data_IF_035410354307
#
_entry.id   IF_035410354307
#
_cell.length_a   1.000
_cell.length_b   1.000
_cell.length_c   1.000
_cell.angle_alpha   90.00
_cell.angle_beta   90.00
_cell.angle_gamma   90.00
#
_symmetry.space_group_name_H-M   'P 1'
#
loop_
_entity.id
_entity.type
_entity.pdbx_description
1 polymer ?
#
# COMPACT_ATOMS: atom_id res chain seq x y z
N UNK A 1 -6.78 17.69 -15.64
CA UNK A 1 -5.66 18.30 -15.89
C UNK A 1 -5.01 18.04 -14.11
N UNK A 2 -6.06 18.75 -13.11
CA UNK A 2 -5.44 19.16 -11.84
C UNK A 2 -4.83 17.38 -11.12
N UNK A 3 -5.79 16.18 -11.67
CA UNK A 3 -4.97 15.26 -11.17
C UNK A 3 -3.90 14.98 -11.76
N UNK A 4 -3.13 15.19 -12.87
CA UNK A 4 -2.08 14.72 -13.70
C UNK A 4 -1.22 15.81 -12.73
N UNK A 5 -1.62 17.21 -12.14
CA UNK A 5 -0.64 18.06 -11.53
C UNK A 5 -0.25 17.90 -10.05
N UNK A 6 -1.36 16.81 -9.75
CA UNK A 6 -1.15 16.57 -8.31
C UNK A 6 -0.28 15.44 -8.23
N UNK A 7 -0.34 14.64 -9.26
CA UNK A 7 1.12 13.31 -9.56
C UNK A 7 2.03 13.78 -10.00
N UNK A 8 2.28 15.02 -10.90
CA UNK A 8 3.68 15.73 -11.32
C UNK A 8 4.42 15.77 -10.25
N UNK A 9 3.54 17.05 -9.30
CA UNK A 9 3.95 17.67 -7.90
C UNK A 9 4.46 16.43 -6.65
N UNK A 10 3.59 15.42 -6.87
CA UNK A 10 4.47 14.02 -6.09
C UNK A 10 5.78 13.73 -6.58
N UNK A 11 5.52 13.16 -7.54
CA UNK A 11 6.73 12.89 -8.49
C UNK A 11 8.22 13.70 -8.24
N UNK A 12 7.94 15.18 -8.18
CA UNK A 12 9.01 15.74 -8.32
C UNK A 12 9.23 16.18 -6.52
N UNK A 13 8.96 15.19 -5.98
CA UNK A 13 8.55 15.42 -4.60
C UNK A 13 8.60 16.97 -3.58
N UNK A 14 7.62 18.03 -4.71
CA UNK A 14 6.82 19.03 -3.81
C UNK A 14 5.78 18.83 -2.81
N UNK A 15 4.91 17.69 -3.40
CA UNK A 15 3.84 16.74 -2.39
C UNK A 15 4.07 15.85 -1.46
N UNK A 16 4.59 15.61 -0.63
CA UNK A 16 5.20 14.28 0.17
C UNK A 16 3.20 13.12 0.57
N UNK A 17 2.69 13.35 0.08
CA UNK A 17 1.31 12.87 0.76
C UNK A 17 0.05 13.32 -0.44
N UNK A 18 -0.19 12.07 -0.90
CA UNK A 18 -1.42 12.20 -2.21
C UNK A 18 -2.58 10.88 -1.42
N UNK A 19 -3.40 11.30 -1.26
CA UNK A 19 -5.02 10.94 -0.54
C UNK A 19 -5.84 10.28 -2.17
N UNK A 20 -6.24 9.24 -2.29
CA UNK A 20 -6.64 8.96 -3.42
C UNK A 20 -7.71 8.04 -3.22
N UNK A 21 -8.99 8.25 -3.97
CA UNK A 21 -9.83 6.89 -4.06
C UNK A 21 -10.00 5.65 -5.00
N UNK A 22 -10.95 5.11 -4.52
CA UNK A 22 -11.11 3.60 -5.07
C UNK A 22 -10.20 3.72 -6.91
N UNK A 23 -11.72 4.49 -7.31
CA UNK A 23 -11.44 4.89 -8.91
C UNK A 23 -9.94 5.35 -9.47
N UNK A 24 -9.30 6.14 -8.88
CA UNK A 24 -7.81 6.41 -9.10
C UNK A 24 -7.33 5.43 -9.10
N UNK A 25 -7.27 4.32 -8.15
CA UNK A 25 -6.05 2.88 -8.06
C UNK A 25 -5.50 2.42 -8.86
N UNK A 26 -6.18 2.77 -9.63
CA UNK A 26 -5.96 1.10 -10.85
C UNK A 26 -5.15 1.41 -12.06
N UNK A 27 -4.80 2.79 -11.86
CA UNK A 27 -3.15 2.79 -13.30
C UNK A 27 -2.78 3.75 -13.28
N UNK A 28 -2.83 4.44 -11.78
CA UNK A 28 -1.16 5.25 -11.59
C UNK A 28 0.15 4.58 -11.55
N UNK A 29 1.05 4.71 -11.63
CA UNK A 29 2.43 4.26 -11.80
C UNK A 29 2.97 5.03 -10.22
N UNK A 30 3.16 5.04 -9.52
CA UNK A 30 4.07 5.92 -8.67
C UNK A 30 5.15 4.95 -7.95
N UNK A 31 6.23 5.19 -9.33
CA UNK A 31 7.23 4.26 -8.67
C UNK A 31 8.39 4.71 -7.81
N UNK A 32 8.00 5.98 -7.38
CA UNK A 32 8.76 7.01 -5.83
C UNK A 32 7.95 7.09 -4.62
N UNK A 33 6.43 6.30 -4.65
CA UNK A 33 6.01 5.67 -3.04
C UNK A 33 7.14 5.39 -2.09
N UNK A 34 7.65 5.93 -1.17
CA UNK A 34 8.48 4.89 -0.59
C UNK A 34 7.50 3.90 0.68
N UNK A 35 6.39 5.14 0.62
CA UNK A 35 5.32 4.29 1.73
C UNK A 35 3.57 4.23 0.99
N UNK A 36 3.16 3.17 1.00
CA UNK A 36 1.82 2.92 0.76
C UNK A 36 0.47 2.97 2.05
N UNK A 37 -0.57 3.26 2.18
CA UNK A 37 -1.58 2.70 2.84
C UNK A 37 -2.70 2.57 2.37
N UNK A 38 -2.99 1.64 2.83
CA UNK A 38 -4.76 1.33 2.27
C UNK A 38 -5.46 1.13 3.34
N UNK A 39 -6.26 1.68 3.22
CA UNK A 39 -7.21 1.95 4.36
C UNK A 39 -8.85 1.43 4.39
N UNK A 40 -9.24 0.53 3.15
CA UNK A 40 -10.59 -0.32 2.97
C UNK A 40 -10.15 -1.71 2.05
N UNK A 41 -10.89 -2.72 2.89
CA UNK A 41 -9.93 -4.28 2.34
C UNK A 41 -10.60 -4.50 0.83
N UNK A 42 -11.79 -3.94 0.48
CA UNK A 42 -12.66 -4.62 -0.68
C UNK A 42 -11.98 -3.88 -2.18
N UNK A 43 -10.52 -4.50 -2.72
CA UNK A 43 -10.45 -4.38 -4.11
C UNK A 43 -9.76 -5.30 -4.70
N UNK A 44 -10.35 -5.80 -6.04
CA UNK A 44 -10.21 -6.37 -6.79
C UNK A 44 -10.24 -7.66 -6.36
N UNK A 45 -9.35 -8.39 -7.88
CA UNK A 45 -9.18 -9.80 -7.54
C UNK A 45 -7.45 -10.06 -6.65
N UNK A 46 -7.42 -11.51 -6.34
CA UNK A 46 -6.16 -11.48 -5.25
C UNK A 46 -4.87 -11.10 -6.77
N UNK A 47 -5.28 -11.66 -8.15
CA UNK A 47 -4.00 -11.10 -9.05
C UNK A 47 -3.66 -9.39 -9.07
N UNK A 48 -4.75 -8.96 -9.13
CA UNK A 48 -5.05 -7.71 -9.56
C UNK A 48 -4.05 -6.46 -8.32
N UNK A 49 -4.08 -7.12 -6.82
CA UNK A 49 -3.71 -6.73 -5.82
C UNK A 49 -2.32 -7.16 -5.93
N UNK A 50 -2.04 -8.12 -6.05
CA UNK A 50 -0.47 -8.50 -6.50
C UNK A 50 0.36 -7.67 -6.96
N UNK A 51 -0.39 -7.56 -8.33
CA UNK A 51 0.25 -6.81 -9.35
C UNK A 51 0.71 -5.31 -9.00
N UNK A 52 -0.33 -4.65 -7.99
CA UNK A 52 -0.21 -3.34 -7.72
C UNK A 52 0.51 -3.69 -6.79
N UNK A 53 0.87 -4.43 -5.78
CA UNK A 53 1.90 -4.69 -4.62
C UNK A 53 3.26 -4.69 -5.12
N UNK A 54 3.28 -5.69 -6.32
CA UNK A 54 4.59 -5.81 -6.49
C UNK A 54 5.39 -4.45 -7.09
N UNK A 55 4.36 -3.76 -7.92
CA UNK A 55 4.89 -2.47 -8.42
C UNK A 55 5.52 -1.07 -7.72
N UNK A 56 4.28 -1.39 -6.49
CA UNK A 56 4.64 -0.10 -4.63
C UNK A 56 5.93 -0.89 -4.34
N UNK A 57 5.84 -2.22 -4.19
CA UNK A 57 7.17 -2.21 -2.95
C UNK A 57 8.52 -2.96 -3.98
N UNK A 58 8.54 -2.45 -5.16
CA UNK A 58 10.23 -2.82 -5.99
C UNK A 58 11.27 -1.87 -4.95
N UNK A 59 12.12 -1.99 -4.89
CA UNK A 59 13.71 -1.66 -4.15
C UNK A 59 13.26 -0.34 -4.84
N UNK A 60 13.73 0.86 -4.11
CA UNK A 60 14.30 2.54 -4.33
C UNK A 60 15.27 2.67 -5.14
N UNK A 61 16.32 3.24 -6.30
CA UNK A 61 17.36 2.98 -6.88
C UNK A 61 18.19 3.51 -5.87
N UNK A 62 17.59 4.55 -4.27
CA UNK A 62 18.45 4.39 -3.38
C UNK A 62 18.71 3.65 -1.96
N UNK A 63 18.16 2.47 -2.51
CA UNK A 63 17.91 0.71 -1.22
C UNK A 63 17.42 1.34 -0.22
N UNK A 64 16.31 2.31 -0.50
CA UNK A 64 15.46 2.37 0.68
C UNK A 64 13.91 1.34 0.70
N UNK A 65 13.78 0.82 1.16
CA UNK A 65 12.51 -0.71 1.25
C UNK A 65 11.52 0.43 1.23
N UNK A 66 10.64 -0.25 0.59
CA UNK A 66 9.23 0.38 0.18
C UNK A 66 8.67 -0.35 1.30
N UNK A 67 7.65 0.27 2.04
CA UNK A 67 6.59 -0.01 3.14
C UNK A 67 5.35 -0.19 2.48
N UNK A 68 4.12 -1.25 2.63
CA UNK A 68 3.01 -1.20 2.94
C UNK A 68 2.33 -1.39 3.97
N UNK A 69 1.30 -0.63 4.20
CA UNK A 69 0.35 -0.72 5.43
C UNK A 69 -1.11 -0.90 5.03
N UNK A 70 -1.74 -1.86 5.39
CA UNK A 70 -3.55 -1.60 5.71
C UNK A 70 -3.87 -2.15 6.99
N UNK A 71 -5.02 -0.74 7.15
CA UNK A 71 -5.76 -0.85 7.98
C UNK A 71 -6.82 -2.08 7.92
N UNK A 72 -7.14 -2.70 8.73
CA UNK A 72 -8.10 -3.63 9.06
C UNK A 72 -9.07 -3.55 10.55
N UNK A 73 -10.31 -3.16 9.76
CA UNK A 73 -11.01 -3.42 11.31
C UNK A 73 -11.16 -5.17 11.98
N UNK A 74 -11.08 -5.15 13.41
CA UNK A 74 -11.29 -5.93 13.36
C UNK A 74 -13.05 -6.76 13.98
N UNK A 75 -13.36 -7.67 13.53
CA UNK A 75 -14.53 -8.36 13.76
C UNK A 75 -15.47 -7.89 12.58
N UNK A 76 -14.33 -7.77 10.96
CA UNK A 76 -15.45 -7.50 9.90
C UNK A 76 -14.56 -8.18 9.14
N UNK A 77 -15.43 -8.21 7.67
CA UNK A 77 -15.02 -8.95 6.61
C UNK A 77 -13.39 -8.60 6.11
N UNK A 78 -12.81 -7.27 6.70
CA UNK A 78 -11.33 -6.78 6.14
C UNK A 78 -10.42 -7.91 7.09
N UNK A 79 -10.94 -8.98 8.28
CA UNK A 79 -9.80 -9.10 8.60
C UNK A 79 -9.64 -10.80 7.55
N UNK A 80 -11.14 -11.65 7.34
CA UNK A 80 -11.20 -12.46 6.06
C UNK A 80 -10.06 -12.38 4.60
N UNK A 81 -9.76 -10.92 4.36
CA UNK A 81 -9.41 -9.89 3.45
C UNK A 81 -7.64 -10.19 3.70
N UNK A 82 -7.89 -9.56 5.10
CA UNK A 82 -5.93 -9.46 5.41
C UNK A 82 -5.70 -10.66 5.71
N UNK A 83 -6.27 -11.84 6.32
CA UNK A 83 -5.45 -13.12 6.08
C UNK A 83 -5.27 -13.90 4.87
N UNK A 84 -6.08 -13.67 3.67
CA UNK A 84 -5.61 -14.04 2.56
C UNK A 84 -4.71 -13.35 2.06
N UNK A 85 -4.47 -12.12 2.32
CA UNK A 85 -3.40 -11.17 1.47
C UNK A 85 -2.06 -11.70 2.68
N UNK A 86 -2.31 -11.96 3.56
CA UNK A 86 -1.25 -12.45 4.72
C UNK A 86 -0.52 -13.55 4.03
N UNK A 87 -1.26 -14.86 3.69
CA UNK A 87 -0.40 -15.58 2.93
C UNK A 87 -0.30 -15.94 1.64
N UNK A 88 -0.96 -14.73 0.55
CA UNK A 88 -0.07 -14.90 -0.40
C UNK A 88 1.17 -13.88 -0.74
N UNK A 89 1.39 -13.03 0.30
CA UNK A 89 2.94 -12.39 0.20
C UNK A 89 3.72 -13.00 1.07
N UNK A 90 3.11 -14.03 2.46
CA UNK A 90 4.59 -14.44 2.67
C UNK A 90 4.55 -16.02 1.42
N UNK A 91 3.66 -16.72 0.68
CA UNK A 91 4.06 -16.95 -0.54
C UNK A 91 5.01 -16.62 -1.48
N UNK A 92 5.05 -15.31 -1.80
CA UNK A 92 5.62 -14.91 -2.57
C UNK A 92 7.12 -14.22 -2.32
N UNK A 93 7.51 -14.34 -0.65
CA UNK A 93 8.44 -14.24 0.50
C UNK A 93 8.80 -12.78 0.88
N UNK A 94 7.87 -12.04 0.96
CA UNK A 94 7.25 -10.55 1.27
C UNK A 94 7.31 -10.81 3.40
N UNK A 95 8.28 -9.63 3.74
CA UNK A 95 8.17 -10.15 5.35
C UNK A 95 6.62 -9.37 5.41
N UNK A 96 5.95 -9.57 6.39
CA UNK A 96 4.60 -9.23 6.76
C UNK A 96 4.78 -9.24 8.35
N UNK A 97 4.32 -8.15 9.39
CA UNK A 97 4.04 -8.07 10.15
C UNK A 97 2.44 -7.42 10.84
N UNK A 98 2.09 -7.76 11.54
CA UNK A 98 0.59 -7.55 12.26
C UNK A 98 0.79 -6.71 13.51
N UNK A 99 0.16 -5.57 13.48
CA UNK A 99 0.22 -4.57 14.86
C UNK A 99 -1.19 -4.32 14.90
N UNK A 100 -1.12 -4.45 16.34
CA UNK A 100 -2.21 -3.69 17.04
C UNK A 100 -2.17 -2.39 16.89
N UNK A 101 -3.63 -1.38 16.68
CA UNK A 101 -3.70 0.09 16.93
C UNK A 101 -2.71 0.93 18.21
N UNK A 102 -2.92 -0.16 19.27
CA UNK A 102 -2.41 0.35 20.46
C UNK A 102 -0.72 0.33 20.59
N UNK A 103 -0.08 -0.22 19.85
CA UNK A 103 1.24 -0.69 19.59
C UNK A 103 1.62 0.31 18.55
N UNK A 104 0.92 0.83 17.80
CA UNK A 104 1.41 2.04 16.59
C UNK A 104 2.31 3.05 17.46
N UNK A 105 3.35 3.57 17.35
CA UNK A 105 4.27 4.44 17.62
C UNK A 105 4.85 4.27 18.95
N UNK A 106 4.90 3.07 19.68
CA UNK A 106 5.74 2.25 20.78
C UNK A 106 6.68 1.97 19.65
N UNK A 107 8.30 2.75 20.45
CA UNK A 107 9.36 2.72 20.42
C UNK A 107 9.55 0.92 20.75
N UNK A 108 9.93 -0.76 19.86
CA UNK A 108 10.67 -1.44 20.32
C UNK A 108 11.54 -1.94 20.82
#
# INVERSE_FOLDING_TARGET
>A
KERQKLFDAFRAGEVHTLVVSKVANFSIDLPEASVAIQVSGSFGSRQEEAQRLGRLLRPKKDGRAARFYSLVARDTLDQDFAAKRQRFLAEQGYAYRIMDAKDVGQPG
#
